data_IF_201012859963
#
_entry.id   IF_201012859963
#
_cell.length_a   1.000
_cell.length_b   1.000
_cell.length_c   1.000
_cell.angle_alpha   90.00
_cell.angle_beta   90.00
_cell.angle_gamma   90.00
#
_symmetry.space_group_name_H-M   'P 1'
#
loop_
_entity.id
_entity.type
_entity.pdbx_description
1 polymer ?
#
# COMPACT_ATOMS: atom_id res chain seq x y z
N UNK A 1 -3.69 -5.72 25.54
CA UNK A 1 -4.55 -5.34 27.10
C UNK A 1 -5.56 -6.26 27.41
N UNK A 2 -5.89 -6.65 28.31
CA UNK A 2 -7.09 -7.40 28.90
C UNK A 2 -7.25 -6.88 29.96
N UNK A 3 -9.20 -7.19 30.01
CA UNK A 3 -9.63 -6.78 31.70
C UNK A 3 -10.23 -8.08 31.85
N UNK A 4 -9.81 -8.60 33.75
CA UNK A 4 -10.51 -9.90 34.04
C UNK A 4 -11.26 -9.41 35.33
N UNK A 5 -12.40 -10.72 35.46
CA UNK A 5 -12.81 -10.59 36.53
C UNK A 5 -12.05 -10.73 37.60
N UNK A 6 -13.22 -11.23 38.77
CA UNK A 6 -12.78 -11.64 39.92
C UNK A 6 -12.29 -12.81 40.19
N UNK A 7 -12.68 -13.94 39.35
CA UNK A 7 -12.01 -15.15 38.83
C UNK A 7 -10.72 -15.33 37.89
N UNK A 8 -10.17 -13.95 37.50
CA UNK A 8 -9.34 -14.24 36.73
C UNK A 8 -9.59 -14.97 35.28
N UNK A 9 -11.23 -14.51 34.93
CA UNK A 9 -11.21 -15.18 33.75
C UNK A 9 -11.53 -13.47 32.22
N UNK A 10 -11.06 -13.57 31.26
CA UNK A 10 -10.87 -12.31 30.48
C UNK A 10 -12.03 -12.20 29.93
N UNK A 11 -13.13 -10.70 30.72
CA UNK A 11 -13.77 -10.16 30.23
C UNK A 11 -13.57 -9.25 29.29
N UNK A 12 -12.84 -8.80 28.55
CA UNK A 12 -12.69 -7.83 27.56
C UNK A 12 -11.49 -8.08 27.32
N UNK A 13 -10.72 -7.84 26.12
CA UNK A 13 -9.24 -7.36 25.35
C UNK A 13 -9.26 -6.46 23.97
N UNK A 14 -8.30 -6.18 23.94
CA UNK A 14 -7.72 -5.42 22.85
C UNK A 14 -5.99 -5.09 22.49
N UNK A 15 -6.18 -5.08 21.59
CA UNK A 15 -4.32 -4.78 21.07
C UNK A 15 -4.36 -3.78 20.30
N UNK A 16 -2.87 -3.69 20.09
CA UNK A 16 -2.42 -2.46 18.62
C UNK A 16 -1.47 -3.08 18.42
N UNK A 17 -1.34 -3.05 16.72
CA UNK A 17 -0.45 -2.92 15.57
C UNK A 17 0.01 -1.89 15.10
N UNK A 18 1.35 -1.18 15.14
CA UNK A 18 1.85 0.12 14.95
C UNK A 18 0.44 1.44 15.25
N UNK A 19 0.33 1.85 14.84
CA UNK A 19 -1.35 2.99 14.93
C UNK A 19 -2.39 2.41 14.92
N UNK A 20 -2.65 1.09 14.89
CA UNK A 20 -4.18 0.30 14.38
C UNK A 20 -4.47 -0.24 15.62
N UNK A 21 -5.90 0.09 16.11
CA UNK A 21 -6.44 -0.83 17.45
C UNK A 21 -6.54 -1.97 16.72
N UNK A 22 -6.92 -3.01 17.26
CA UNK A 22 -7.35 -4.42 16.75
C UNK A 22 -7.40 -5.54 17.95
N UNK A 23 -8.44 -6.37 17.66
CA UNK A 23 -8.46 -7.64 18.14
C UNK A 23 -9.62 -7.25 19.81
N UNK A 24 -10.08 -6.01 19.25
CA UNK A 24 -11.41 -5.61 20.47
C UNK A 24 -12.70 -6.35 20.93
N UNK A 25 -12.97 -7.23 21.79
CA UNK A 25 -13.57 -7.61 22.18
C UNK A 25 -13.90 -8.07 23.65
N UNK A 26 -15.78 -8.35 23.89
CA UNK A 26 -16.08 -8.26 25.18
C UNK A 26 -16.83 -9.66 25.21
N UNK A 27 -16.59 -10.25 26.35
CA UNK A 27 -17.38 -11.37 27.17
C UNK A 27 -18.55 -11.56 26.52
N UNK A 28 -19.81 -12.03 26.07
CA UNK A 28 -20.94 -12.18 25.84
C UNK A 28 -21.65 -11.93 27.12
N UNK A 29 -21.24 -12.52 28.21
CA UNK A 29 -21.75 -12.37 29.31
C UNK A 29 -21.61 -10.78 30.04
N UNK A 30 -20.69 -10.40 29.47
CA UNK A 30 -20.17 -8.69 30.23
C UNK A 30 -20.61 -7.49 29.30
N UNK A 31 -21.17 -7.93 28.06
CA UNK A 31 -22.15 -6.88 26.88
C UNK A 31 -22.91 -5.53 27.76
N UNK A 32 -23.07 -4.37 27.33
CA UNK A 32 -23.35 -3.40 27.77
C UNK A 32 -22.62 -3.03 29.46
N UNK A 33 -22.05 -3.76 29.61
CA UNK A 33 -21.10 -2.93 31.09
C UNK A 33 -19.92 -1.63 30.62
N UNK A 34 -19.66 -1.45 29.59
CA UNK A 34 -18.75 -0.53 29.31
C UNK A 34 -17.54 -1.01 28.73
N UNK A 35 -17.62 -2.11 29.24
CA UNK A 35 -15.91 -2.72 29.13
C UNK A 35 -15.34 -2.36 27.76
N UNK A 36 -15.85 -2.48 26.12
CA UNK A 36 -15.21 -2.22 25.33
C UNK A 36 -14.99 -0.51 24.91
N UNK A 37 -16.16 0.61 25.61
CA UNK A 37 -15.40 1.92 25.80
C UNK A 37 -13.82 2.19 26.68
N UNK A 38 -13.80 1.44 27.96
CA UNK A 38 -12.57 1.47 28.36
C UNK A 38 -11.73 0.54 27.95
N UNK A 39 -11.72 -0.39 27.24
CA UNK A 39 -10.59 -1.15 26.32
C UNK A 39 -10.20 0.06 25.16
N UNK A 40 -11.10 0.80 24.77
CA UNK A 40 -10.90 1.73 23.46
C UNK A 40 -9.89 2.82 23.75
N UNK A 41 -10.65 3.38 25.38
CA UNK A 41 -10.01 4.43 25.70
C UNK A 41 -8.77 4.08 26.20
N UNK A 42 -8.25 3.32 26.60
CA UNK A 42 -7.00 2.37 27.31
C UNK A 42 -6.09 2.90 25.88
N UNK A 43 -6.36 2.02 24.84
CA UNK A 43 -5.35 1.78 23.75
C UNK A 43 -5.53 3.06 23.51
N UNK A 44 -6.04 4.04 23.21
CA UNK A 44 -5.83 5.23 22.70
C UNK A 44 -5.17 6.03 23.45
N UNK A 45 -5.21 6.12 24.85
CA UNK A 45 -4.02 6.72 25.72
C UNK A 45 -2.39 6.21 25.54
N UNK A 46 -2.42 4.84 25.06
CA UNK A 46 -1.32 3.90 25.35
C UNK A 46 -0.65 4.28 23.62
N UNK A 47 -1.04 4.70 22.95
CA UNK A 47 -0.60 5.10 21.45
C UNK A 47 -0.47 6.41 22.00
N UNK A 48 -1.32 7.37 22.13
CA UNK A 48 -0.62 8.63 22.15
C UNK A 48 0.52 8.72 23.03
N UNK A 49 0.66 7.83 24.56
CA UNK A 49 1.86 7.75 24.96
C UNK A 49 3.37 7.24 24.09
N UNK A 50 2.79 6.36 23.55
CA UNK A 50 3.78 6.29 22.15
C UNK A 50 4.07 7.00 21.07
N UNK A 51 3.27 8.87 20.92
CA UNK A 51 3.47 9.36 20.40
C UNK A 51 2.53 8.81 18.76
N UNK A 52 1.61 8.11 19.06
CA UNK A 52 0.71 7.92 17.65
C UNK A 52 -0.83 8.71 17.73
N UNK A 53 -0.38 9.86 17.31
CA UNK A 53 -2.01 10.41 17.44
C UNK A 53 -2.62 10.60 16.55
N UNK A 54 -2.61 9.89 14.98
CA UNK A 54 -3.46 9.59 13.88
C UNK A 54 -3.30 8.08 14.20
N UNK A 55 -4.82 7.17 14.51
CA UNK A 55 -5.22 5.93 14.64
C UNK A 55 -6.27 5.51 13.94
N UNK A 56 -6.04 4.40 13.84
CA UNK A 56 -6.98 3.58 12.73
C UNK A 56 -7.38 2.68 13.66
N UNK A 57 -8.31 1.99 12.79
CA UNK A 57 -8.78 0.69 13.40
C UNK A 57 -9.91 0.33 12.11
N UNK A 58 -9.68 -1.56 12.19
CA UNK A 58 -10.87 -1.63 11.36
C UNK A 58 -11.84 -2.66 12.00
N UNK A 59 -13.36 -2.67 11.76
CA UNK A 59 -14.66 -3.14 12.30
C UNK A 59 -15.92 -3.59 11.64
N UNK A 60 -16.40 -4.24 12.37
CA UNK A 60 -17.63 -4.86 11.71
C UNK A 60 -18.63 -4.00 11.30
N UNK A 61 -19.68 -3.61 9.75
CA UNK A 61 -20.40 -2.70 9.72
C UNK A 61 -21.40 -2.35 10.87
N UNK A 62 -22.10 -3.13 11.56
CA UNK A 62 -22.87 -2.73 12.82
C UNK A 62 -22.28 -2.58 13.94
N UNK A 63 -20.71 -2.44 14.15
CA UNK A 63 -20.10 -1.24 14.87
C UNK A 63 -19.84 0.05 14.85
N UNK A 64 -19.55 0.14 13.66
CA UNK A 64 -19.33 1.23 12.92
C UNK A 64 -19.68 2.33 13.93
N UNK A 65 -20.74 2.60 14.08
CA UNK A 65 -21.48 3.75 14.95
C UNK A 65 -21.13 3.40 16.33
N UNK A 66 -20.74 2.50 17.12
CA UNK A 66 -19.73 2.85 18.39
C UNK A 66 -18.38 3.62 18.28
N UNK A 67 -17.89 3.12 17.28
CA UNK A 67 -16.77 3.67 16.89
C UNK A 67 -16.64 5.10 16.69
N UNK A 68 -17.89 5.39 15.92
CA UNK A 68 -18.16 6.90 15.53
C UNK A 68 -18.42 7.65 16.38
N UNK A 69 -19.30 7.52 17.69
CA UNK A 69 -19.57 7.81 19.08
C UNK A 69 -18.25 8.25 19.72
N UNK A 70 -17.05 7.20 19.78
CA UNK A 70 -15.85 7.23 19.93
C UNK A 70 -14.83 8.12 19.05
N UNK A 71 -15.22 8.97 18.51
CA UNK A 71 -14.59 10.12 17.76
C UNK A 71 -13.69 9.41 16.78
N UNK A 72 -13.93 8.27 15.92
CA UNK A 72 -13.43 7.89 14.43
C UNK A 72 -14.43 7.66 13.34
N UNK A 73 -13.85 8.28 12.11
CA UNK A 73 -14.46 8.20 10.88
C UNK A 73 -14.20 7.52 10.14
N UNK A 74 -15.34 7.32 9.10
CA UNK A 74 -15.24 6.14 8.03
C UNK A 74 -14.64 7.11 6.71
N UNK A 75 -13.63 6.20 6.82
CA UNK A 75 -12.55 5.82 5.65
C UNK A 75 -13.07 5.42 4.27
N UNK A 76 -13.43 3.92 4.71
CA UNK A 76 -13.97 3.16 3.51
C UNK A 76 -14.94 2.16 4.08
N UNK A 77 -15.78 1.78 3.08
CA UNK A 77 -16.91 0.59 4.28
C UNK A 77 -16.88 -0.25 2.43
N UNK A 78 -16.82 -1.64 3.27
CA UNK A 78 -17.85 -2.85 1.83
C UNK A 78 -18.58 -3.42 2.86
N UNK A 79 -20.05 -2.88 2.43
CA UNK A 79 -21.09 -3.17 2.93
C UNK A 79 -21.38 -4.88 3.41
N UNK A 80 -21.75 -5.01 4.67
CA UNK A 80 -22.14 -6.20 5.27
C UNK A 80 -20.71 -6.88 5.66
N UNK A 81 -19.40 -6.59 6.01
CA UNK A 81 -18.22 -6.93 5.96
C UNK A 81 -17.60 -6.21 6.87
N UNK A 82 -16.79 -5.13 5.99
CA UNK A 82 -15.77 -4.29 6.99
C UNK A 82 -16.25 -3.22 7.03
N UNK A 83 -15.49 -2.27 7.82
CA UNK A 83 -15.68 -0.96 7.73
C UNK A 83 -14.07 -0.17 8.50
N UNK A 84 -13.00 0.69 7.24
CA UNK A 84 -11.87 1.07 7.63
C UNK A 84 -11.90 2.61 8.38
N UNK A 85 -11.82 2.83 9.25
CA UNK A 85 -11.89 4.24 10.33
C UNK A 85 -10.57 4.62 11.03
N UNK A 86 -10.79 6.33 11.11
CA UNK A 86 -9.84 7.03 11.74
C UNK A 86 -10.12 7.90 12.81
N UNK A 87 -9.11 7.96 13.14
CA UNK A 87 -9.83 9.15 14.44
C UNK A 87 -9.19 11.16 14.33
N UNK A 88 -9.23 10.80 12.47
CA UNK A 88 -9.06 12.21 12.32
C UNK A 88 -10.30 12.41 11.32
N UNK A 89 -11.35 13.66 11.96
CA UNK A 89 -12.38 13.95 10.55
C UNK A 89 -11.98 14.13 9.19
N UNK A 90 -10.93 14.61 9.05
CA UNK A 90 -10.27 15.33 8.04
C UNK A 90 -9.10 14.20 7.70
N UNK A 91 -8.97 13.40 7.98
CA UNK A 91 -7.43 12.77 7.40
C UNK A 91 -7.41 12.17 6.31
N UNK A 92 -8.04 11.61 5.86
CA UNK A 92 -8.26 11.16 4.19
C UNK A 92 -8.14 12.34 3.44
N UNK A 93 -9.43 13.40 3.49
CA UNK A 93 -9.67 14.12 2.35
C UNK A 93 -8.10 14.96 2.61
N UNK A 94 -7.62 15.59 3.73
CA UNK A 94 -6.08 15.88 3.79
C UNK A 94 -4.92 15.20 2.98
N UNK A 95 -5.02 13.61 3.39
CA UNK A 95 -4.52 13.23 2.19
C UNK A 95 -4.24 13.30 1.10
N UNK A 96 -5.88 13.15 0.40
CA UNK A 96 -6.12 13.24 -0.85
C UNK A 96 -5.37 14.61 -1.50
N UNK A 97 -5.95 15.64 -0.36
CA UNK A 97 -5.62 17.26 -0.88
C UNK A 97 -3.67 17.68 -0.96
N UNK A 98 -3.36 16.67 -0.24
CA UNK A 98 -1.57 16.73 -0.25
C UNK A 98 -1.44 16.54 -1.53
N UNK A 99 -1.66 14.90 -1.91
CA UNK A 99 -1.45 13.97 -2.96
C UNK A 99 -1.87 14.75 -4.47
N UNK A 100 -2.77 15.83 -4.38
CA UNK A 100 -3.27 16.30 -5.15
C UNK A 100 -2.28 17.70 -5.57
N UNK A 101 -1.61 18.40 -4.50
CA UNK A 101 -0.54 19.47 -4.50
C UNK A 101 0.53 18.98 -4.94
N UNK A 102 0.39 17.94 -4.51
CA UNK A 102 2.42 17.08 -4.74
C UNK A 102 2.48 16.84 -6.50
N UNK A 103 1.28 16.56 -6.74
CA UNK A 103 1.05 16.37 -8.05
C UNK A 103 0.78 17.58 -9.00
N UNK A 104 0.16 18.94 -8.67
CA UNK A 104 0.04 19.67 -9.62
C UNK A 104 1.29 20.88 -9.42
N UNK A 105 2.09 20.53 -8.08
CA UNK A 105 3.63 21.01 -7.91
C UNK A 105 4.77 20.41 -8.79
N UNK A 106 4.63 19.25 -9.17
CA UNK A 106 5.31 18.34 -9.51
C UNK A 106 6.26 18.95 -11.49
N UNK A 107 7.46 18.86 -11.57
CA UNK A 107 8.26 19.01 -12.64
C UNK A 107 7.17 18.68 -13.88
N UNK A 108 6.68 17.45 -13.34
CA UNK A 108 5.65 16.49 -15.13
C UNK A 108 4.88 17.45 -15.18
N UNK A 109 4.02 17.60 -14.39
CA UNK A 109 2.84 18.26 -14.53
C UNK A 109 3.47 19.66 -15.32
N UNK A 110 3.84 20.72 -14.35
CA UNK A 110 4.09 21.93 -14.85
C UNK A 110 4.71 21.46 -16.59
N UNK A 111 5.47 21.03 -16.98
CA UNK A 111 5.87 20.58 -18.28
C UNK A 111 4.69 20.44 -19.47
N UNK A 112 3.82 19.06 -18.58
CA UNK A 112 2.88 18.42 -19.79
C UNK A 112 1.90 19.85 -19.31
N UNK A 113 1.03 20.72 -18.84
CA UNK A 113 0.69 21.79 -18.67
C UNK A 113 1.33 22.50 -19.56
N UNK A 114 2.46 23.06 -19.61
CA UNK A 114 3.17 24.07 -20.84
C UNK A 114 2.74 23.88 -22.52
N UNK A 115 3.38 22.03 -22.54
CA UNK A 115 3.21 21.67 -23.62
C UNK A 115 1.87 21.67 -24.15
N UNK A 116 1.00 21.71 -23.26
CA UNK A 116 -0.45 21.24 -24.48
C UNK A 116 -1.03 22.98 -24.63
N UNK A 117 -0.62 23.55 -23.62
CA UNK A 117 -1.21 24.92 -23.66
C UNK A 117 -0.73 25.28 -25.38
N UNK A 118 0.45 25.68 -25.39
CA UNK A 118 0.74 25.38 -26.60
C UNK A 118 0.15 24.76 -28.11
N UNK A 119 0.37 23.74 -27.75
CA UNK A 119 -0.88 22.60 -28.69
C UNK A 119 -2.27 23.19 -28.90
N UNK A 120 -2.98 23.79 -27.80
CA UNK A 120 -4.67 24.23 -27.98
C UNK A 120 -4.48 25.48 -28.50
N UNK A 121 -3.21 26.34 -28.56
CA UNK A 121 -3.32 27.81 -29.10
C UNK A 121 -2.98 27.48 -30.93
N UNK A 122 -2.71 25.86 -31.22
CA UNK A 122 -2.60 26.15 -32.52
C UNK A 122 -3.19 25.15 -33.45
N UNK A 123 -3.68 24.29 -32.86
CA UNK A 123 -4.68 23.34 -33.48
C UNK A 123 -6.20 23.77 -33.32
N UNK A 124 -7.30 23.78 -34.01
CA UNK A 124 -8.48 23.61 -34.10
C UNK A 124 -9.27 22.05 -33.44
N UNK A 125 -9.65 22.24 -32.99
CA UNK A 125 -11.19 21.31 -32.40
C UNK A 125 -11.23 19.84 -32.43
N UNK A 126 -10.34 18.92 -33.15
CA UNK A 126 -10.50 17.68 -33.81
C UNK A 126 -9.99 16.64 -33.15
N UNK A 127 -8.85 16.86 -32.43
CA UNK A 127 -8.17 15.77 -31.52
C UNK A 127 -7.93 16.11 -30.04
N UNK A 128 -8.55 16.03 -29.73
CA UNK A 128 -8.68 15.81 -27.92
C UNK A 128 -8.09 14.29 -27.74
N UNK A 129 -7.04 14.40 -27.69
CA UNK A 129 -5.98 12.95 -26.99
C UNK A 129 -6.15 12.86 -25.74
N UNK A 130 -7.07 11.31 -25.42
CA UNK A 130 -7.72 11.08 -24.38
C UNK A 130 -6.02 10.71 -23.83
N UNK A 131 -5.64 11.45 -22.73
CA UNK A 131 -4.44 11.40 -21.57
C UNK A 131 -4.53 10.15 -21.27
N UNK A 132 -3.41 9.19 -21.00
CA UNK A 132 -3.07 8.03 -20.36
C UNK A 132 -2.36 8.08 -18.91
N UNK A 133 -3.35 9.00 -17.91
CA UNK A 133 -2.79 9.15 -16.68
C UNK A 133 -2.90 7.68 -16.18
N UNK A 134 -1.64 6.77 -15.63
CA UNK A 134 -1.41 5.77 -15.01
C UNK A 134 -0.97 5.73 -13.60
N UNK A 135 -1.39 4.70 -13.05
CA UNK A 135 -0.80 4.48 -11.38
C UNK A 135 -0.46 2.82 -11.15
N UNK A 136 1.03 2.62 -10.61
CA UNK A 136 1.57 1.62 -9.65
C UNK A 136 1.16 2.12 -8.42
N UNK A 137 1.78 0.73 -7.90
CA UNK A 137 1.58 0.87 -6.26
C UNK A 137 2.59 -0.19 -6.35
N UNK A 138 3.68 -0.16 -5.61
CA UNK A 138 4.61 -1.35 -5.53
C UNK A 138 5.33 -0.71 -3.72
N UNK A 139 5.74 -2.27 -2.84
CA UNK A 139 6.17 -2.21 -2.10
C UNK A 139 8.13 -2.19 -2.46
N UNK A 140 8.35 -2.77 -3.34
CA UNK A 140 9.86 -2.65 -3.93
C UNK A 140 10.42 -2.84 -2.61
N UNK A 141 10.49 -4.43 -1.86
CA UNK A 141 11.53 -5.15 -1.09
C UNK A 141 12.00 -6.15 -1.40
N UNK A 142 13.33 -5.24 -2.16
CA UNK A 142 13.84 -4.65 -2.59
C UNK A 142 13.38 -4.42 -4.16
N UNK A 143 14.08 -3.30 -4.49
CA UNK A 143 13.85 -2.86 -6.02
C UNK A 143 14.32 -3.69 -7.27
N UNK A 144 14.17 -4.26 -7.56
CA UNK A 144 14.48 -5.47 -8.78
C UNK A 144 14.29 -5.09 -9.90
N UNK A 145 14.94 -6.22 -11.13
CA UNK A 145 14.78 -5.37 -12.47
C UNK A 145 13.89 -5.91 -12.75
N UNK A 146 12.89 -6.85 -12.71
CA UNK A 146 11.11 -6.84 -12.84
C UNK A 146 10.22 -5.65 -12.28
N UNK A 147 10.68 -5.11 -11.07
CA UNK A 147 10.11 -3.25 -10.58
C UNK A 147 10.19 -2.68 -11.59
N UNK A 148 11.64 -2.25 -11.81
CA UNK A 148 12.30 -1.70 -13.06
C UNK A 148 11.71 -1.73 -14.44
N UNK A 149 11.42 -3.17 -15.07
CA UNK A 149 10.53 -3.26 -16.35
C UNK A 149 9.15 -2.89 -16.25
N UNK A 150 8.78 -3.23 -14.69
CA UNK A 150 7.41 -2.90 -14.79
C UNK A 150 6.96 -1.29 -14.90
N UNK A 151 7.45 -0.37 -14.63
CA UNK A 151 7.84 1.10 -14.04
C UNK A 151 8.10 1.59 -15.63
N UNK A 152 9.33 1.25 -15.97
CA UNK A 152 9.80 1.32 -17.65
C UNK A 152 8.54 1.60 -18.70
N UNK A 153 7.81 0.23 -18.68
CA UNK A 153 6.91 -0.46 -19.58
C UNK A 153 5.68 0.64 -19.67
N UNK A 154 4.94 0.88 -18.21
CA UNK A 154 4.01 1.58 -17.56
C UNK A 154 4.22 3.25 -17.92
N UNK A 155 5.68 3.51 -17.80
CA UNK A 155 5.87 5.12 -18.13
C UNK A 155 6.03 4.75 -19.74
N UNK A 156 6.42 4.08 -20.75
CA UNK A 156 6.33 4.45 -22.02
C UNK A 156 5.06 4.23 -22.58
N UNK A 157 4.09 3.88 -22.15
CA UNK A 157 2.52 3.50 -22.50
C UNK A 157 1.82 4.71 -21.81
N UNK A 158 1.89 5.90 -21.16
CA UNK A 158 1.40 6.81 -20.35
C UNK A 158 1.97 8.22 -20.69
N UNK A 159 1.12 8.92 -20.57
CA UNK A 159 1.59 10.35 -20.84
C UNK A 159 2.10 11.09 -19.19
N UNK A 160 1.51 10.67 -17.93
CA UNK A 160 1.73 10.65 -16.70
C UNK A 160 2.12 9.23 -16.08
N UNK A 161 2.59 9.34 -15.07
CA UNK A 161 2.72 7.94 -14.24
C UNK A 161 3.15 8.25 -13.03
N UNK A 162 1.81 8.56 -11.91
CA UNK A 162 1.38 8.14 -10.26
C UNK A 162 2.19 7.21 -9.49
N UNK A 163 3.51 6.99 -9.53
CA UNK A 163 3.90 5.93 -8.64
C UNK A 163 3.88 6.23 -6.94
N UNK A 164 2.85 4.77 -6.13
CA UNK A 164 2.80 5.36 -5.43
C UNK A 164 3.87 4.32 -4.62
N UNK A 165 5.10 4.37 -3.50
CA UNK A 165 5.97 3.15 -3.14
C UNK A 165 5.25 3.19 -1.73
N UNK A 166 4.63 2.13 -1.08
CA UNK A 166 4.53 1.72 -0.01
C UNK A 166 5.00 2.03 1.53
N UNK A 167 4.42 2.60 2.19
CA UNK A 167 4.93 3.41 2.93
C UNK A 167 5.13 2.55 4.90
N UNK A 168 4.49 1.55 4.56
CA UNK A 168 4.58 0.38 6.04
C UNK A 168 5.50 -0.14 5.87
N UNK A 169 6.78 -0.30 7.20
CA UNK A 169 7.97 -0.40 7.65
C UNK A 169 8.19 -1.99 8.02
N UNK A 170 7.05 -2.54 8.01
CA UNK A 170 7.33 -4.24 8.18
C UNK A 170 8.32 -5.46 7.28
N UNK A 171 8.78 -4.33 6.57
CA UNK A 171 9.64 -5.01 5.03
C UNK A 171 10.64 -5.43 5.54
N UNK A 172 11.39 -6.15 5.47
CA UNK A 172 12.87 -6.58 5.75
C UNK A 172 13.63 -5.42 5.06
N UNK A 173 13.53 -4.81 4.19
CA UNK A 173 14.66 -3.37 3.66
C UNK A 173 13.61 -2.45 4.29
N UNK A 174 13.97 -1.40 5.16
CA UNK A 174 13.42 0.00 5.40
C UNK A 174 12.73 0.33 4.50
N UNK A 175 11.62 1.58 4.17
CA UNK A 175 10.91 2.51 3.78
C UNK A 175 11.88 3.35 3.22
N UNK A 176 12.75 4.01 3.94
CA UNK A 176 13.42 4.80 3.16
C UNK A 176 14.45 4.48 2.43
N UNK A 177 15.19 3.66 2.77
CA UNK A 177 16.14 2.61 1.76
C UNK A 177 14.87 2.04 0.31
N UNK A 178 13.93 1.68 0.59
CA UNK A 178 13.01 1.08 -0.57
C UNK A 178 13.14 2.42 -1.96
N UNK A 179 12.42 3.75 -0.90
CA UNK A 179 12.17 4.98 -1.53
C UNK A 179 13.31 5.24 -2.39
N UNK A 180 14.38 5.37 -1.80
CA UNK A 180 15.81 5.61 -2.68
C UNK A 180 16.11 4.74 -3.49
N UNK A 181 15.95 3.48 -3.31
CA UNK A 181 16.05 2.38 -4.34
C UNK A 181 15.86 2.94 -5.50
N UNK A 182 14.13 2.77 -5.82
CA UNK A 182 12.90 3.30 -6.41
C UNK A 182 13.53 4.76 -7.20
N UNK A 183 13.44 5.69 -6.58
CA UNK A 183 14.10 6.97 -7.04
C UNK A 183 15.13 6.72 -7.89
N UNK A 184 16.68 6.03 -7.71
CA UNK A 184 17.51 5.94 -8.34
C UNK A 184 17.12 5.09 -9.48
N UNK A 185 16.84 4.46 -9.21
CA UNK A 185 16.55 3.29 -10.48
C UNK A 185 15.48 3.36 -11.44
N UNK A 186 14.75 4.06 -11.37
CA UNK A 186 14.21 5.02 -12.03
C UNK A 186 14.26 6.42 -12.91
N UNK A 187 15.36 7.01 -12.62
CA UNK A 187 15.95 8.49 -12.46
C UNK A 187 15.68 8.98 -13.88
N UNK A 188 15.79 8.17 -14.68
CA UNK A 188 15.95 8.57 -16.13
C UNK A 188 14.44 8.17 -16.90
N UNK A 189 13.38 7.93 -16.26
CA UNK A 189 12.33 8.51 -16.92
C UNK A 189 11.94 9.71 -16.07
N UNK A 190 11.11 10.39 -17.12
CA UNK A 190 10.88 12.23 -16.90
C UNK A 190 9.24 12.37 -17.03
N UNK A 191 8.43 11.53 -16.67
CA UNK A 191 7.20 11.37 -16.77
C UNK A 191 6.30 10.82 -15.60
N UNK A 192 7.29 10.71 -14.77
CA UNK A 192 7.05 9.90 -13.61
C UNK A 192 6.68 11.17 -11.77
N UNK A 193 5.28 10.94 -11.71
CA UNK A 193 5.17 11.49 -10.18
C UNK A 193 5.30 10.56 -9.57
N UNK A 194 5.95 10.75 -8.13
CA UNK A 194 6.53 9.79 -6.84
C UNK A 194 5.36 10.41 -5.97
N UNK A 195 4.76 8.67 -5.10
CA UNK A 195 3.84 9.24 -3.64
C UNK A 195 4.02 8.45 -3.02
N UNK A 196 4.39 8.99 -1.68
CA UNK A 196 4.52 8.06 -0.35
C UNK A 196 3.08 7.53 -0.24
N UNK A 197 2.75 5.97 -0.27
CA UNK A 197 1.57 5.90 0.04
C UNK A 197 0.79 6.16 1.36
N UNK A 198 1.52 6.54 2.31
CA UNK A 198 0.79 6.81 3.69
C UNK A 198 -0.09 5.71 4.09
N UNK A 199 -0.88 5.83 5.20
CA UNK A 199 -1.62 5.01 5.74
C UNK A 199 -2.89 4.37 4.75
N UNK A 200 -2.60 4.73 3.96
CA UNK A 200 -4.37 4.75 3.53
C UNK A 200 -4.12 3.95 2.08
N UNK A 201 -2.78 3.12 1.59
CA UNK A 201 -2.94 1.79 0.76
C UNK A 201 -2.82 0.77 1.75
N UNK A 202 -3.42 -0.17 1.81
CA UNK A 202 -3.68 -1.38 3.06
C UNK A 202 -2.71 -2.13 2.36
N UNK A 203 -1.89 -2.41 2.97
CA UNK A 203 -0.70 -3.81 2.95
C UNK A 203 -1.63 -4.75 3.14
N UNK A 204 -1.36 -6.33 2.99
CA UNK A 204 -1.61 -7.81 3.68
C UNK A 204 -0.73 -7.63 4.69
N UNK A 205 -0.12 -6.58 5.31
CA UNK A 205 0.70 -6.59 6.37
C UNK A 205 -0.27 -5.93 7.35
N UNK A 206 -1.06 -5.19 7.14
CA UNK A 206 -1.91 -4.33 7.79
C UNK A 206 -2.85 -4.43 7.71
N UNK A 207 -3.53 -5.68 7.16
CA UNK A 207 -4.97 -5.86 7.12
C UNK A 207 -5.20 -6.99 8.07
N UNK A 208 -6.38 -6.93 8.75
CA UNK A 208 -7.07 -7.56 9.47
C UNK A 208 -7.44 -8.96 9.53
N UNK A 209 -6.97 -10.04 8.95
CA UNK A 209 -6.87 -11.27 8.82
C UNK A 209 -8.33 -12.21 9.40
N UNK A 210 -8.06 -11.81 10.83
CA UNK A 210 -8.73 -11.94 11.86
C UNK A 210 -10.41 -11.66 12.01
N UNK A 211 -11.12 -10.99 11.23
CA UNK A 211 -12.13 -10.91 11.14
C UNK A 211 -13.11 -12.12 10.20
N UNK A 212 -12.37 -12.77 9.35
CA UNK A 212 -13.30 -13.85 8.64
C UNK A 212 -12.33 -15.05 8.80
N UNK A 213 -13.35 -16.07 9.21
CA UNK A 213 -12.41 -17.60 8.92
C UNK A 213 -12.08 -18.12 7.52
N UNK A 214 -12.34 -18.08 6.51
CA UNK A 214 -12.17 -17.89 5.52
C UNK A 214 -10.92 -17.29 4.64
N UNK A 215 -9.83 -17.97 4.28
CA UNK A 215 -8.76 -17.22 3.83
C UNK A 215 -9.00 -16.36 2.41
N UNK A 216 -9.94 -17.29 1.17
CA UNK A 216 -10.52 -16.14 -0.05
C UNK A 216 -11.45 -15.09 0.38
N UNK A 217 -11.75 -15.21 1.63
CA UNK A 217 -13.09 -14.16 1.79
C UNK A 217 -12.41 -12.73 2.84
N UNK A 218 -11.55 -13.32 2.90
CA UNK A 218 -10.12 -12.31 3.89
C UNK A 218 -9.78 -11.32 2.69
N UNK A 219 -8.79 -12.35 1.52
CA UNK A 219 -8.65 -11.42 0.30
C UNK A 219 -9.17 -10.51 -0.26
N UNK A 220 -10.69 -11.11 -0.67
CA UNK A 220 -11.30 -10.37 -1.23
C UNK A 220 -12.20 -9.17 -0.74
N UNK A 221 -12.22 -9.27 1.04
CA UNK A 221 -13.08 -8.23 1.66
C UNK A 221 -11.65 -6.93 1.56
N UNK A 222 -10.11 -7.40 1.78
CA UNK A 222 -9.04 -6.61 1.62
C UNK A 222 -8.98 -6.13 0.39
N UNK A 223 -9.14 -6.77 -0.79
CA UNK A 223 -8.91 -6.25 -2.17
C UNK A 223 -9.86 -5.25 -2.29
N UNK A 224 -11.07 -5.51 -2.24
CA UNK A 224 -12.30 -4.06 -2.31
C UNK A 224 -11.92 -3.50 -1.78
N UNK A 225 -11.85 -3.39 -0.19
CA UNK A 225 -11.71 -2.26 0.91
C UNK A 225 -10.17 -1.17 -0.13
N UNK A 226 -9.26 -2.21 -0.14
CA UNK A 226 -8.18 -1.01 -0.85
C UNK A 226 -8.68 -0.36 -2.31
N UNK A 227 -9.05 -1.31 -3.10
CA UNK A 227 -9.92 -0.45 -3.97
C UNK A 227 -10.49 0.70 -4.15
N UNK A 228 -11.44 0.40 -3.05
CA UNK A 228 -12.36 1.26 -2.98
C UNK A 228 -11.73 2.74 -2.46
N UNK A 229 -10.80 2.66 -1.77
CA UNK A 229 -9.68 3.97 -0.98
C UNK A 229 -9.14 4.61 -2.91
N UNK A 230 -8.45 3.19 -3.39
CA UNK A 230 -7.75 3.83 -4.54
C UNK A 230 -8.34 4.49 -5.66
N UNK A 231 -10.06 3.89 -6.00
CA UNK A 231 -10.65 4.63 -6.79
C UNK A 231 -11.00 6.01 -5.97
N UNK A 232 -10.77 6.55 -5.26
CA UNK A 232 -11.10 7.76 -4.63
C UNK A 232 -9.54 8.86 -4.78
N UNK A 233 -8.47 8.10 -4.53
CA UNK A 233 -7.21 8.90 -4.61
C UNK A 233 -7.16 8.78 -6.57
N UNK A 234 -7.73 7.89 -7.46
CA UNK A 234 -7.47 8.06 -8.80
C UNK A 234 -8.44 9.09 -9.35
N UNK A 235 -9.39 9.26 -8.75
CA UNK A 235 -10.62 10.35 -8.85
C UNK A 235 -9.62 11.84 -8.65
N UNK A 236 -8.99 11.79 -7.79
CA UNK A 236 -8.56 13.17 -7.13
C UNK A 236 -7.54 13.23 -8.05
N UNK A 237 -6.74 12.52 -8.64
CA UNK A 237 -5.53 12.80 -9.56
C UNK A 237 -5.96 12.44 -10.90
N UNK A 238 -6.49 12.62 -11.37
CA UNK A 238 -7.42 11.69 -13.07
C UNK A 238 -6.84 11.01 -13.10
N UNK A 239 -6.07 10.08 -12.60
CA UNK A 239 -5.96 8.68 -13.35
C UNK A 239 -6.98 7.68 -13.86
N UNK A 240 -6.70 7.57 -14.67
CA UNK A 240 -7.66 6.35 -15.44
C UNK A 240 -7.26 5.06 -16.04
N UNK A 241 -6.05 4.62 -15.79
CA UNK A 241 -5.81 3.13 -16.21
C UNK A 241 -4.53 3.17 -14.74
N UNK A 242 -4.31 1.77 -14.30
CA UNK A 242 -3.52 0.81 -13.30
C UNK A 242 -2.57 -0.20 -13.52
N UNK A 243 -2.40 -0.17 -13.88
CA UNK A 243 -1.42 -1.27 -14.38
C UNK A 243 -0.87 -1.94 -12.73
N UNK A 244 -0.14 -3.47 -13.08
CA UNK A 244 0.02 -4.21 -12.35
C UNK A 244 1.24 -5.53 -12.78
N UNK A 245 1.91 -5.96 -11.52
CA UNK A 245 2.25 -7.14 -11.80
C UNK A 245 1.71 -8.32 -11.98
N UNK A 246 1.87 -9.43 -13.36
CA UNK A 246 1.23 -10.61 -12.65
C UNK A 246 2.08 -11.33 -11.50
N UNK A 247 1.62 -11.97 -10.62
CA UNK A 247 1.90 -12.73 -9.98
C UNK A 247 2.04 -14.38 -10.26
N UNK A 248 1.99 -14.96 -10.88
CA UNK A 248 2.15 -16.77 -11.14
C UNK A 248 2.22 -17.28 -10.13
N UNK A 249 2.97 -16.88 -8.62
CA UNK A 249 3.48 -18.09 -8.47
C UNK A 249 2.72 -17.61 -6.71
N UNK A 250 1.70 -16.57 -6.38
CA UNK A 250 0.84 -16.41 -5.47
C UNK A 250 -0.65 -16.45 -6.08
N UNK A 251 -1.07 -17.51 -5.12
CA UNK A 251 -2.66 -17.05 -5.31
C UNK A 251 -3.54 -15.89 -4.64
N UNK A 252 -3.41 -15.31 -3.89
CA UNK A 252 -3.82 -14.05 -3.02
C UNK A 252 -3.57 -12.96 -4.70
N UNK A 253 -2.26 -12.86 -4.76
CA UNK A 253 -2.07 -11.74 -6.06
C UNK A 253 -2.76 -12.06 -6.70
N UNK A 254 -2.91 -13.57 -7.97
CA UNK A 254 -4.02 -14.08 -8.67
C UNK A 254 -5.31 -13.05 -8.23
N UNK A 255 -6.13 -13.61 -7.20
CA UNK A 255 -7.12 -13.05 -6.71
C UNK A 255 -7.15 -11.67 -6.61
N UNK A 256 -6.54 -11.11 -6.23
CA UNK A 256 -5.78 -9.44 -6.17
C UNK A 256 -6.60 -9.13 -7.47
N UNK A 257 -5.66 -9.13 -8.59
CA UNK A 257 -5.75 -8.59 -9.71
C UNK A 257 -6.90 -9.04 -11.00
N UNK A 258 -7.54 -10.34 -10.30
CA UNK A 258 -9.13 -10.55 -11.02
C UNK A 258 -9.86 -9.62 -10.55
N UNK A 259 -9.90 -9.01 -9.21
CA UNK A 259 -10.98 -8.48 -8.49
C UNK A 259 -10.51 -6.87 -9.41
N UNK A 260 -9.10 -6.26 -9.31
CA UNK A 260 -9.29 -5.20 -9.80
C UNK A 260 -9.48 -4.88 -11.04
N UNK A 261 -9.17 -6.12 -12.58
CA UNK A 261 -9.78 -5.98 -13.59
C UNK A 261 -10.80 -6.31 -13.37
N UNK A 262 -11.72 -6.50 -12.86
CA UNK A 262 -13.28 -6.25 -12.78
C UNK A 262 -13.84 -4.96 -12.30
N UNK A 263 -13.08 -4.71 -11.56
CA UNK A 263 -13.88 -3.37 -10.48
C UNK A 263 -13.27 -2.12 -11.29
N UNK A 264 -12.29 -2.06 -11.69
CA UNK A 264 -11.55 -0.05 -11.85
C UNK A 264 -11.78 0.24 -12.97
N UNK A 265 -12.63 -1.08 -14.02
CA UNK A 265 -13.30 -0.74 -15.59
C UNK A 265 -14.78 -0.02 -14.43
N UNK A 266 -15.37 -0.65 -14.04
CA UNK A 266 -16.93 -0.08 -13.21
C UNK A 266 -16.49 1.28 -12.90
N UNK A 267 -15.32 2.24 -12.58
CA UNK A 267 -15.09 3.06 -12.03
C UNK A 267 -14.45 4.15 -13.40
N UNK A 268 -14.51 3.45 -14.69
CA UNK A 268 -13.58 4.33 -15.38
C UNK A 268 -12.17 4.21 -15.86
N UNK A 269 -11.53 3.46 -14.73
CA UNK A 269 -10.15 2.89 -14.50
C UNK A 269 -9.62 1.37 -15.04
N UNK A 270 -9.00 1.71 -16.02
CA UNK A 270 -8.29 0.38 -17.27
C UNK A 270 -7.41 -0.09 -15.95
N UNK A 271 -7.31 -1.29 -16.18
CA UNK A 271 -6.71 -2.29 -15.45
C UNK A 271 -5.55 -3.07 -16.04
N UNK A 272 -4.56 -2.75 -16.46
CA UNK A 272 -3.54 -3.48 -16.99
C UNK A 272 -2.65 -4.33 -16.19
N UNK A 273 -2.79 -5.51 -16.67
CA UNK A 273 -1.64 -6.79 -15.97
C UNK A 273 -0.36 -7.22 -16.78
N UNK A 274 0.58 -6.50 -16.67
CA UNK A 274 2.11 -7.03 -17.45
C UNK A 274 2.54 -8.21 -16.63
N UNK A 275 2.77 -8.88 -17.65
CA UNK A 275 3.28 -10.24 -17.35
C UNK A 275 4.83 -9.92 -16.93
N UNK A 276 5.95 -10.81 -16.02
CA UNK A 276 6.79 -10.91 -15.06
C UNK A 276 8.13 -10.73 -16.17
N UNK A 277 9.13 -10.23 -15.97
CA UNK A 277 10.44 -10.26 -16.62
C UNK A 277 11.14 -11.55 -15.80
N UNK A 278 11.54 -11.87 -16.73
CA UNK A 278 12.47 -13.14 -16.60
C UNK A 278 13.55 -13.02 -16.97
N UNK A 279 14.68 -13.79 -15.74
CA UNK A 279 16.25 -13.60 -15.78
C UNK A 279 16.79 -14.98 -16.39
N UNK A 280 17.16 -16.04 -16.89
CA UNK A 280 17.70 -16.99 -16.89
C UNK A 280 16.57 -18.18 -16.94
N UNK A 281 15.51 -18.27 -17.58
CA UNK A 281 14.30 -19.05 -17.60
C UNK A 281 13.47 -19.09 -15.76
N UNK A 282 13.88 -17.72 -14.94
CA UNK A 282 12.71 -17.98 -14.18
C UNK A 282 12.44 -16.85 -13.63
N UNK A 283 11.36 -16.12 -13.13
CA UNK A 283 10.93 -15.07 -12.67
C UNK A 283 11.84 -13.81 -11.66
N UNK A 284 11.86 -12.87 -12.24
CA UNK A 284 12.78 -12.00 -11.17
C UNK A 284 11.41 -11.53 -9.75
N UNK A 285 12.30 -12.10 -8.87
CA UNK A 285 11.43 -12.01 -7.71
C UNK A 285 12.01 -11.02 -6.58
N UNK A 286 11.32 -9.99 -5.51
CA UNK A 286 11.91 -9.47 -4.23
C UNK A 286 12.46 -10.22 -3.80
N UNK A 287 11.96 -11.57 -2.98
CA UNK A 287 12.08 -13.19 -2.41
C UNK A 287 13.38 -13.38 -2.91
N UNK A 288 13.76 -13.69 -4.64
CA UNK A 288 14.82 -14.05 -4.66
C UNK A 288 16.20 -13.34 -4.40
N UNK A 289 15.68 -12.08 -4.57
CA UNK A 289 16.61 -11.32 -4.28
C UNK A 289 17.33 -11.45 -2.88
N UNK A 290 16.37 -11.62 -1.93
CA UNK A 290 16.50 -11.47 -0.69
C UNK A 290 17.46 -12.79 -0.15
N UNK A 291 16.98 -13.85 -0.95
CA UNK A 291 17.53 -15.31 -0.83
C UNK A 291 18.78 -14.97 -1.36
N UNK A 292 19.40 -14.51 -2.21
CA UNK A 292 20.37 -13.90 -2.90
C UNK A 292 21.36 -13.16 -1.60
N UNK A 293 20.95 -12.28 -0.93
CA UNK A 293 21.34 -11.75 -0.54
C UNK A 293 22.02 -12.51 1.26
N UNK A 294 20.61 -13.37 2.10
CA UNK A 294 20.85 -14.38 3.04
C UNK A 294 22.11 -15.20 2.36
N UNK A 295 22.19 -15.51 1.36
CA UNK A 295 23.39 -16.58 1.13
C UNK A 295 24.89 -16.03 0.40
N UNK A 296 24.87 -14.73 0.88
CA UNK A 296 26.18 -14.01 -0.15
C UNK A 296 26.36 -14.17 -1.52
N UNK A 297 24.84 -14.47 -2.45
CA UNK A 297 25.47 -14.96 -3.52
C UNK A 297 25.21 -13.62 -4.88
N UNK A 298 26.24 -12.79 -4.83
CA UNK A 298 26.40 -11.75 -5.66
C UNK A 298 26.39 -12.16 -7.04
N UNK A 299 27.09 -12.92 -7.27
CA UNK A 299 26.75 -13.40 -9.05
C UNK A 299 24.74 -13.32 -9.00
N UNK A 300 24.42 -14.33 -8.63
CA UNK A 300 22.52 -14.39 -8.61
C UNK A 300 22.25 -12.68 -8.74
N UNK A 301 23.00 -11.66 -7.59
CA UNK A 301 22.01 -10.69 -6.96
C UNK A 301 22.31 -10.19 -8.54
N UNK A 302 23.43 -9.84 -9.20
CA UNK A 302 23.74 -8.87 -10.25
C UNK A 302 22.74 -9.28 -11.21
N UNK A 303 22.17 -10.12 -11.35
CA UNK A 303 21.18 -10.89 -12.49
C UNK A 303 19.62 -10.55 -12.26
N UNK A 304 19.54 -9.84 -10.51
CA UNK A 304 18.34 -9.51 -10.45
C UNK A 304 17.93 -8.23 -10.33
N UNK A 305 18.86 -7.50 -9.98
CA UNK A 305 18.86 -5.88 -9.44
C UNK A 305 19.22 -4.91 -10.80
N UNK A 306 18.96 -3.43 -10.16
CA UNK A 306 19.43 -2.72 -11.27
C UNK A 306 21.14 -2.03 -10.56
N UNK A 307 21.39 -2.07 -11.64
CA UNK A 307 22.91 -1.23 -10.60
C UNK A 307 22.90 -0.31 -9.58
N UNK A 308 21.81 0.59 -9.74
CA UNK A 308 21.49 1.20 -8.38
C UNK A 308 21.26 0.79 -7.13
N UNK A 309 20.88 -0.73 -6.88
CA UNK A 309 20.35 -1.58 -6.19
C UNK A 309 21.57 -2.19 -5.96
N UNK A 310 22.50 -2.87 -6.80
CA UNK A 310 23.44 -4.00 -6.73
C UNK A 310 24.55 -2.78 -5.56
N UNK A 311 24.78 -1.51 -6.08
CA UNK A 311 25.78 -0.69 -5.16
C UNK A 311 25.46 -0.27 -3.99
N UNK A 312 24.00 -0.01 -3.90
CA UNK A 312 23.64 -0.09 -2.23
C UNK A 312 24.25 -1.62 -1.66
N UNK A 313 23.59 -2.63 -2.29
CA UNK A 313 23.89 -3.56 -1.50
C UNK A 313 25.44 -4.30 -1.07
N UNK A 314 26.15 -3.72 -2.10
CA UNK A 314 28.00 -3.51 -2.04
C UNK A 314 28.38 -2.06 -1.03
N UNK A 315 27.52 -1.45 -0.47
CA UNK A 315 27.93 -0.24 0.06
C UNK A 315 27.82 -0.96 1.64
N UNK A 316 28.94 -0.33 2.46
CA UNK A 316 28.34 0.04 4.31
C UNK A 316 26.94 0.05 4.91
N UNK A 317 26.78 1.26 3.81
CA UNK A 317 25.39 1.56 4.36
C UNK A 317 24.61 0.38 4.06
N UNK A 318 24.35 -0.92 3.65
CA UNK A 318 23.55 -2.03 3.39
C UNK A 318 24.03 -2.93 4.70
N UNK A 319 24.97 -2.75 5.65
CA UNK A 319 25.46 -3.88 6.47
C UNK A 319 24.28 -4.08 7.29
N UNK A 320 23.35 -3.10 8.31
CA UNK A 320 22.18 -3.37 9.13
C UNK A 320 20.93 -3.72 8.55
N UNK A 321 20.71 -3.88 6.77
CA UNK A 321 19.79 -4.59 6.34
C UNK A 321 20.33 -5.94 5.85
N UNK A 322 21.17 -5.91 5.31
CA UNK A 322 21.76 -7.74 5.00
C UNK A 322 21.64 -8.44 6.08
N UNK A 323 22.28 -7.76 7.79
CA UNK A 323 22.07 -8.14 9.02
C UNK A 323 20.27 -9.00 9.38
N UNK A 324 19.88 -7.63 9.12
CA UNK A 324 18.01 -8.42 9.03
C UNK A 324 17.59 -9.12 8.34
N UNK A 325 18.02 -8.84 7.07
CA UNK A 325 17.51 -10.44 5.66
C UNK A 325 18.34 -11.75 6.65
N UNK A 326 19.67 -11.60 6.79
CA UNK A 326 20.24 -12.88 7.47
C UNK A 326 19.44 -13.04 8.49
N UNK A 327 19.33 -12.55 9.40
CA UNK A 327 18.31 -12.60 10.41
C UNK A 327 16.99 -13.48 10.84
N UNK A 328 16.60 -13.27 9.45
CA UNK A 328 14.98 -13.74 9.09
C UNK A 328 15.06 -14.76 9.15
N UNK A 329 13.92 -15.71 9.83
CA UNK A 329 13.38 -17.44 9.30
C UNK A 329 12.97 -17.57 8.13
N UNK A 330 11.98 -16.47 7.93
CA UNK A 330 11.89 -16.57 6.60
C UNK A 330 12.15 -15.31 5.89
N UNK A 331 12.49 -15.72 4.21
CA UNK A 331 12.82 -14.26 3.41
C UNK A 331 11.81 -14.22 2.34
N UNK A 332 11.02 -15.25 2.31
CA UNK A 332 9.61 -15.29 0.67
C UNK A 332 8.50 -14.28 1.06
N UNK A 333 8.06 -14.42 2.56
CA UNK A 333 6.73 -13.49 2.93
C UNK A 333 6.93 -12.31 3.68
N UNK A 334 7.80 -11.45 3.26
CA UNK A 334 8.22 -10.00 3.76
C UNK A 334 7.85 -9.12 2.75
#
# INVERSE_FOLDING_TARGET
>A
CGMYDDEMNIIATGSCFGNTLRCMAVSSAHQGEGLMNQIVTHLISVQFERGNTHLFLYTKCNSAKFFGDLGFYEIARIDGQIVFMENRKTGFSAYLERLKKESEQSEVMKRFTSDNTQILSETSSETQKDLRIAALVMNANPFTLGHQYLVEKTAAESDILHLFIVSEDQSLVPFSVRKQLVLEGTAHLDNIIYHESGPYIISNATFPSYFQKDADAVMESHANLDLTIFVRIAQALGINCRYVGEEPNSQVTGIYNEIMAKKLPENEISCTIVPRKEANGAVISASTVRTALKNDNIELLKTLVPETTLRYFQSEKAAPVIAKIKAAENVVHH
#
